data_IF_819755093966
#
_entry.id   IF_819755093966
#
_cell.length_a   1.000
_cell.length_b   1.000
_cell.length_c   1.000
_cell.angle_alpha   90.00
_cell.angle_beta   90.00
_cell.angle_gamma   90.00
#
_symmetry.space_group_name_H-M   'P 1'
#
loop_
_entity.id
_entity.type
_entity.pdbx_description
1 polymer ?
#
# COMPACT_ATOMS: atom_id res chain seq x y z
N UNK A 1 19.13 17.07 11.35
CA UNK A 1 18.52 16.35 12.18
C UNK A 1 17.54 16.00 10.71
N UNK A 2 17.31 14.70 10.94
CA UNK A 2 16.44 14.88 9.66
C UNK A 2 15.21 14.87 10.15
N UNK A 3 14.86 15.84 9.30
CA UNK A 3 14.16 15.82 9.47
C UNK A 3 13.16 15.38 8.46
N UNK A 4 12.21 14.76 8.80
CA UNK A 4 11.35 14.34 7.79
C UNK A 4 11.12 15.59 7.09
N UNK A 5 11.70 15.27 5.60
CA UNK A 5 11.68 16.02 4.62
C UNK A 5 10.14 16.56 4.73
N UNK A 6 10.04 17.58 4.54
CA UNK A 6 8.72 18.43 3.85
C UNK A 6 7.99 17.06 2.87
N UNK A 7 8.69 16.94 1.84
CA UNK A 7 7.79 16.12 1.16
C UNK A 7 7.79 14.73 1.72
N UNK A 8 7.86 13.84 2.27
CA UNK A 8 7.84 12.90 3.25
C UNK A 8 6.43 12.85 3.94
N UNK A 9 6.18 14.47 4.52
CA UNK A 9 5.60 14.30 5.39
C UNK A 9 3.76 14.15 4.09
N UNK A 10 3.06 13.82 4.56
CA UNK A 10 2.09 13.51 3.67
C UNK A 10 1.74 14.49 3.22
N UNK A 11 1.67 14.77 2.84
CA UNK A 11 1.00 15.83 1.89
C UNK A 11 -0.88 15.65 1.67
N UNK A 12 -1.21 15.49 2.78
CA UNK A 12 -2.59 14.82 2.58
C UNK A 12 -2.89 13.74 1.86
N UNK A 13 -1.93 12.77 1.33
CA UNK A 13 -2.50 11.95 0.35
C UNK A 13 -2.74 10.77 1.30
N UNK A 14 -3.35 10.12 0.69
CA UNK A 14 -4.48 9.12 2.13
C UNK A 14 -3.98 7.60 1.04
N UNK A 15 -3.75 6.82 2.26
CA UNK A 15 -3.07 5.87 1.75
C UNK A 15 -4.16 4.60 2.56
N UNK A 16 -4.18 3.38 1.97
CA UNK A 16 -5.07 2.62 1.92
C UNK A 16 -4.37 1.36 2.54
N UNK A 17 -4.30 1.00 3.51
CA UNK A 17 -3.83 -0.33 4.34
C UNK A 17 -4.45 -1.77 4.31
N UNK A 18 -3.92 -2.67 3.95
CA UNK A 18 -4.84 -4.01 3.51
C UNK A 18 -4.01 -5.43 4.38
N UNK A 19 -4.42 -5.71 5.40
CA UNK A 19 -3.71 -6.60 5.37
C UNK A 19 -4.47 -7.19 6.92
N UNK A 20 -4.76 -8.76 6.65
CA UNK A 20 -5.78 -9.57 7.78
C UNK A 20 -4.74 -9.76 8.57
N UNK A 21 -3.84 -9.40 9.03
CA UNK A 21 -3.23 -9.06 10.69
C UNK A 21 -3.47 -7.93 11.16
N UNK A 22 -4.23 -7.81 12.31
CA UNK A 22 -4.93 -6.54 12.81
C UNK A 22 -3.17 -6.12 13.38
N UNK A 23 -2.63 -6.55 13.71
CA UNK A 23 -1.35 -5.96 14.96
C UNK A 23 -0.71 -5.30 13.54
N UNK A 24 -0.56 -5.84 12.14
CA UNK A 24 0.20 -5.30 11.28
C UNK A 24 -0.59 -4.40 10.65
N UNK A 25 -1.85 -4.18 10.77
CA UNK A 25 -2.66 -3.31 9.73
C UNK A 25 -2.60 -2.50 10.85
N UNK A 26 -2.69 -2.10 11.98
CA UNK A 26 -2.61 -1.03 12.67
C UNK A 26 -1.59 -0.23 13.12
N UNK A 27 -0.73 -1.10 13.02
CA UNK A 27 1.06 -0.69 13.42
C UNK A 27 1.23 0.16 11.94
N UNK A 28 0.88 -0.03 10.78
CA UNK A 28 1.41 0.41 9.92
C UNK A 28 0.61 1.91 9.63
N UNK A 29 -1.07 1.86 10.20
CA UNK A 29 -1.76 2.93 10.15
C UNK A 29 -1.51 3.89 11.11
N UNK A 30 -0.92 3.66 12.53
CA UNK A 30 -0.34 4.52 13.29
C UNK A 30 1.33 5.12 12.72
N UNK A 31 2.19 4.27 11.87
CA UNK A 31 3.24 4.54 11.71
C UNK A 31 2.91 5.98 10.06
N UNK A 32 2.10 5.37 9.39
CA UNK A 32 1.85 6.43 8.47
C UNK A 32 1.08 7.49 8.75
N UNK A 33 0.29 7.46 10.02
CA UNK A 33 -0.66 8.64 10.32
C UNK A 33 0.71 9.39 11.21
N UNK A 34 1.80 9.07 11.56
CA UNK A 34 2.73 9.74 11.88
C UNK A 34 3.49 10.56 11.31
N UNK A 35 3.26 10.18 10.25
CA UNK A 35 4.43 10.79 8.86
C UNK A 35 3.40 11.81 7.89
N UNK A 36 2.36 11.65 8.53
CA UNK A 36 1.30 12.97 7.91
C UNK A 36 -0.13 12.60 6.96
N UNK A 37 0.36 11.50 6.70
CA UNK A 37 -0.45 10.89 5.89
C UNK A 37 -2.06 10.85 6.17
N UNK A 38 -3.81 10.51 5.26
CA UNK A 38 -4.52 10.48 5.40
C UNK A 38 -4.55 9.08 5.51
N UNK A 39 -5.33 8.03 6.53
CA UNK A 39 -4.58 6.12 6.27
C UNK A 39 -5.95 5.76 6.67
N UNK A 40 -6.51 4.77 5.60
CA UNK A 40 -7.93 4.09 5.82
C UNK A 40 -7.32 2.83 6.04
N UNK A 41 -8.00 1.60 6.27
CA UNK A 41 -7.29 0.01 6.44
C UNK A 41 -8.79 -0.90 6.49
N UNK A 42 -8.21 -1.97 5.80
CA UNK A 42 -9.01 -3.10 5.09
C UNK A 42 -8.47 -4.17 5.75
N UNK A 43 -9.09 -5.49 6.35
CA UNK A 43 -8.82 -6.39 6.26
C UNK A 43 -8.63 -7.65 5.42
N UNK A 44 -9.49 -7.23 4.68
CA UNK A 44 -9.64 -8.06 3.27
C UNK A 44 -9.80 -7.35 2.14
N UNK A 45 -10.06 -7.61 0.60
CA UNK A 45 -10.18 -7.25 -0.41
C UNK A 45 -11.37 -6.84 -0.15
N UNK A 46 -12.23 -7.25 0.12
CA UNK A 46 -13.77 -6.94 -0.25
C UNK A 46 -13.89 -5.40 0.37
N UNK A 47 -13.94 -5.85 1.63
CA UNK A 47 -13.57 -3.98 2.45
C UNK A 47 -12.60 -3.03 1.96
N UNK A 48 -11.32 -3.63 1.35
CA UNK A 48 -10.54 -2.40 0.69
C UNK A 48 -11.20 -2.17 -0.58
N UNK A 49 -12.17 -2.64 -1.29
CA UNK A 49 -12.72 -2.10 -2.66
C UNK A 49 -13.59 -1.46 -2.18
N UNK A 50 -14.23 -1.70 -0.73
CA UNK A 50 -15.67 -0.89 -0.75
C UNK A 50 -14.95 1.07 -0.07
N UNK A 51 -13.39 0.49 0.59
CA UNK A 51 -13.17 1.83 0.87
C UNK A 51 -12.67 2.60 -0.20
N UNK A 52 -12.49 2.14 -1.23
CA UNK A 52 -11.49 2.79 -2.19
C UNK A 52 -13.20 3.41 -3.38
N UNK A 53 -14.45 2.56 -3.20
CA UNK A 53 -15.25 3.41 -3.80
C UNK A 53 -15.89 4.30 -2.88
N UNK A 54 -15.52 4.46 -1.72
CA UNK A 54 -16.23 5.71 -0.93
C UNK A 54 -15.21 6.81 -0.65
N UNK A 55 -13.68 6.36 -0.70
CA UNK A 55 -12.66 7.51 -0.56
C UNK A 55 -11.63 7.87 -1.55
N UNK A 56 -11.36 9.09 -1.33
CA UNK A 56 -10.31 8.98 -2.56
C UNK A 56 -8.89 8.44 -2.35
N UNK A 57 -8.64 7.67 -2.74
CA UNK A 57 -7.49 6.70 -2.19
C UNK A 57 -5.95 6.94 -3.30
N UNK A 58 -4.59 7.45 -2.54
CA UNK A 58 -3.79 8.01 -3.47
C UNK A 58 -2.99 6.73 -3.60
N UNK A 59 -2.86 5.93 -2.78
CA UNK A 59 -1.93 4.41 -2.52
C UNK A 59 -2.40 3.81 -2.45
N UNK A 60 -2.74 2.37 -2.40
CA UNK A 60 -2.67 1.28 -2.46
C UNK A 60 -1.72 0.26 -1.75
N UNK A 61 -1.39 -0.05 -0.11
CA UNK A 61 -0.69 -1.16 0.50
C UNK A 61 -1.29 -2.43 1.13
N UNK A 62 -1.09 -3.33 0.07
CA UNK A 62 -1.68 -4.67 0.34
C UNK A 62 -0.73 -5.72 0.18
N UNK A 63 -1.64 -6.73 1.96
CA UNK A 63 -0.76 -7.58 1.87
C UNK A 63 -0.69 -8.44 0.66
N UNK A 64 -0.04 -9.47 0.36
CA UNK A 64 -0.30 -10.67 -0.58
C UNK A 64 -1.50 -11.73 -0.33
N UNK A 65 -1.23 -12.66 0.70
CA UNK A 65 -1.71 -13.35 1.29
C UNK A 65 -2.81 -12.84 2.57
N UNK A 66 -4.24 -13.51 2.01
CA UNK A 66 -5.34 -12.67 2.69
C UNK A 66 -6.29 -13.86 2.12
N UNK A 67 -7.46 -13.92 3.03
CA UNK A 67 -8.44 -15.06 2.59
C UNK A 67 -9.60 -14.52 1.82
N UNK A 68 -9.74 -15.03 0.58
CA UNK A 68 -10.15 -14.64 -0.23
C UNK A 68 -9.06 -13.96 -1.14
N UNK A 69 -9.74 -13.05 -2.00
CA UNK A 69 -8.97 -12.68 -3.23
C UNK A 69 -7.84 -11.99 -2.53
N UNK A 70 -6.42 -12.40 -3.50
CA UNK A 70 -5.00 -11.95 -2.65
C UNK A 70 -5.02 -10.40 -3.27
N UNK A 71 -3.60 -10.60 -2.41
CA UNK A 71 -3.62 -8.93 -2.90
C UNK A 71 -2.98 -8.52 -4.24
N UNK A 72 -2.60 -9.59 -5.28
CA UNK A 72 -2.03 -9.72 -6.72
C UNK A 72 -3.86 -8.80 -6.73
N UNK A 73 -4.55 -9.83 -6.71
CA UNK A 73 -6.19 -9.97 -7.40
C UNK A 73 -7.04 -8.38 -6.85
N UNK A 74 -6.58 -8.11 -5.86
CA UNK A 74 -6.97 -6.51 -5.38
C UNK A 74 -6.64 -5.64 -5.95
N UNK A 75 -5.33 -5.77 -6.28
CA UNK A 75 -4.50 -4.25 -7.14
C UNK A 75 -4.94 -4.71 -8.73
N UNK A 76 -5.41 -5.49 -8.89
CA UNK A 76 -5.85 -5.74 -10.45
C UNK A 76 -7.26 -4.79 -10.52
N UNK A 77 -8.27 -5.36 -9.26
CA UNK A 77 -9.44 -4.77 -9.40
C UNK A 77 -9.37 -3.16 -8.99
N UNK A 78 -8.60 -3.01 -8.10
CA UNK A 78 -8.24 -1.50 -8.05
C UNK A 78 -8.13 -0.81 -9.13
N UNK A 79 -7.01 -1.08 -10.01
CA UNK A 79 -6.40 -0.40 -11.02
C UNK A 79 -7.78 -0.30 -11.86
N UNK A 80 -8.71 -1.33 -12.20
CA UNK A 80 -9.60 -1.19 -13.39
C UNK A 80 -10.82 0.11 -12.61
N UNK A 81 -10.87 -0.22 -11.25
CA UNK A 81 -11.72 0.97 -11.00
C UNK A 81 -11.02 2.47 -10.56
N UNK A 82 -9.86 2.07 -10.40
CA UNK A 82 -9.10 3.70 -10.33
C UNK A 82 -7.89 3.69 -11.12
N UNK A 83 -7.73 3.79 -12.24
CA UNK A 83 -6.77 3.72 -13.22
C UNK A 83 -5.71 4.31 -12.90
N UNK A 84 -5.86 5.33 -12.10
CA UNK A 84 -4.31 6.25 -10.95
C UNK A 84 -3.83 5.83 -10.10
N UNK A 85 -4.51 4.81 -9.55
CA UNK A 85 -4.12 4.64 -8.40
C UNK A 85 -2.48 3.68 -8.23
N UNK A 86 -2.00 4.66 -7.17
CA UNK A 86 -0.77 3.25 -7.08
C UNK A 86 -0.38 2.14 -6.18
N UNK A 87 0.04 0.89 -6.13
CA UNK A 87 -0.41 -0.09 -5.61
C UNK A 87 1.11 -0.74 -5.13
N UNK A 88 1.50 -1.20 -4.32
CA UNK A 88 2.30 -1.14 -3.16
C UNK A 88 2.02 -2.80 -2.96
N UNK A 89 2.04 -4.09 -3.35
CA UNK A 89 2.17 -5.15 -2.72
C UNK A 89 3.34 -5.86 -1.25
N UNK A 90 2.76 -5.80 -0.49
CA UNK A 90 3.87 -6.29 0.67
C UNK A 90 3.70 -7.88 1.01
N UNK A 91 4.37 -9.03 1.02
CA UNK A 91 4.77 -9.85 0.47
C UNK A 91 5.59 -11.08 1.83
N UNK A 92 5.42 -12.11 1.61
CA UNK A 92 6.29 -12.94 2.64
C UNK A 92 7.78 -13.21 2.27
N UNK A 93 8.35 -13.50 2.97
CA UNK A 93 9.66 -13.80 2.33
C UNK A 93 9.79 -15.18 1.46
N UNK A 94 10.24 -15.27 0.52
CA UNK A 94 10.17 -16.57 -0.46
C UNK A 94 9.44 -16.44 -1.23
N UNK A 95 8.24 -15.64 -1.56
CA UNK A 95 7.29 -15.59 -2.63
C UNK A 95 7.91 -15.07 -4.24
N UNK A 96 9.09 -15.71 -4.49
CA UNK A 96 10.21 -14.53 -5.19
C UNK A 96 8.82 -14.42 -6.84
N UNK A 97 8.04 -15.61 -6.70
CA UNK A 97 7.52 -15.38 -7.98
C UNK A 97 6.33 -14.44 -8.23
N UNK A 98 6.03 -13.79 -7.17
CA UNK A 98 4.69 -13.18 -6.97
C UNK A 98 5.88 -11.43 -7.47
N UNK A 99 6.50 -11.51 -7.11
CA UNK A 99 7.42 -10.14 -7.60
C UNK A 99 6.93 -9.85 -8.92
N UNK A 100 7.19 -10.69 -9.99
CA UNK A 100 7.20 -10.56 -11.84
C UNK A 100 5.48 -10.35 -11.98
N UNK A 101 4.55 -11.37 -11.16
CA UNK A 101 3.50 -11.36 -11.57
C UNK A 101 2.96 -10.26 -10.86
N UNK A 102 3.26 -9.63 -10.01
CA UNK A 102 2.94 -8.42 -9.06
C UNK A 102 2.53 -6.87 -10.20
N UNK A 103 4.00 -7.25 -10.68
CA UNK A 103 4.77 -5.84 -12.11
C UNK A 103 3.87 -6.16 -12.74
N UNK A 104 3.60 -7.55 -13.38
CA UNK A 104 2.62 -7.52 -14.53
C UNK A 104 1.68 -6.97 -14.57
N UNK A 105 0.37 -6.88 -12.87
CA UNK A 105 -0.94 -6.90 -12.91
C UNK A 105 -0.91 -5.28 -12.09
N UNK A 106 0.26 -4.74 -11.89
CA UNK A 106 -0.11 -3.17 -11.61
C UNK A 106 0.73 -2.73 -10.68
N UNK A 107 1.26 -4.11 -10.15
CA UNK A 107 2.08 -2.64 -8.80
C UNK A 107 3.03 -2.16 -9.41
N UNK A 108 3.33 -0.93 -8.67
CA UNK A 108 4.36 -0.47 -8.72
C UNK A 108 5.44 -0.33 -7.99
N UNK A 109 5.32 -0.82 -6.50
CA UNK A 109 6.02 -1.03 -5.62
C UNK A 109 6.22 -2.67 -5.51
N UNK A 110 7.05 -3.33 -4.38
CA UNK A 110 7.29 -4.68 -3.49
C UNK A 110 8.07 -4.66 -2.67
N UNK A 111 7.71 -5.25 -1.72
CA UNK A 111 8.10 -5.15 -0.69
C UNK A 111 8.19 -6.32 0.52
N UNK A 112 9.38 -6.94 0.92
CA UNK A 112 9.63 -8.34 1.38
C UNK A 112 8.78 -7.89 2.99
N UNK A 113 8.26 -8.94 3.84
CA UNK A 113 7.87 -8.74 5.25
C UNK A 113 9.33 -9.79 5.72
N UNK A 114 9.84 -9.93 6.78
CA UNK A 114 9.72 -8.38 7.54
C UNK A 114 9.95 -7.22 7.35
N UNK A 115 9.93 -5.88 7.19
CA UNK A 115 10.54 -4.59 7.08
C UNK A 115 10.54 -3.38 7.67
N UNK A 116 11.80 -2.91 8.21
CA UNK A 116 11.81 -1.61 8.64
C UNK A 116 10.75 -0.95 8.88
N UNK A 117 10.64 -0.30 9.31
CA UNK A 117 9.92 1.35 9.41
C UNK A 117 10.26 2.39 8.23
N UNK A 118 11.56 1.87 8.33
CA UNK A 118 12.16 3.54 7.52
C UNK A 118 11.79 2.70 5.68
N UNK A 119 12.21 1.72 5.46
CA UNK A 119 12.14 0.77 4.29
C UNK A 119 10.67 0.77 3.62
N UNK A 120 9.54 0.77 4.46
CA UNK A 120 8.21 1.24 4.08
C UNK A 120 8.33 2.76 3.77
N UNK A 121 7.89 3.38 4.88
CA UNK A 121 8.20 4.63 4.84
C UNK A 121 8.54 5.41 3.18
N UNK A 122 10.10 5.06 3.21
CA UNK A 122 10.34 5.33 2.53
C UNK A 122 9.99 4.70 0.54
N UNK A 123 9.73 3.89 1.02
CA UNK A 123 9.00 3.46 -0.42
C UNK A 123 7.71 4.17 -0.56
N UNK A 124 6.98 4.14 0.56
CA UNK A 124 5.83 5.07 0.10
C UNK A 124 5.92 6.50 -0.75
N UNK A 125 6.89 7.02 0.04
CA UNK A 125 7.61 8.31 -0.10
C UNK A 125 8.03 8.56 -2.16
N UNK A 126 8.88 7.70 -1.99
CA UNK A 126 9.15 7.37 -3.55
C UNK A 126 8.46 7.39 -4.36
N UNK A 127 7.09 6.03 -3.99
CA UNK A 127 6.10 6.11 -4.96
C UNK A 127 4.94 7.17 -4.78
N UNK A 128 4.94 8.04 -4.23
CA UNK A 128 3.86 9.31 -4.34
C UNK A 128 4.79 10.15 -5.24
N UNK A 129 5.84 10.79 -4.96
CA UNK A 129 6.57 11.25 -5.66
C UNK A 129 7.02 10.93 -7.03
N UNK A 130 6.14 9.75 -8.20
CA UNK A 130 6.28 9.78 -9.04
C UNK A 130 5.98 10.40 -10.08
N UNK A 131 5.92 11.22 -11.65
CA UNK A 131 4.75 11.61 -11.58
C UNK A 131 4.31 10.57 -12.67
N UNK A 132 3.04 10.94 -13.03
CA UNK A 132 2.61 10.26 -14.33
C UNK A 132 2.77 11.09 -15.46
N UNK A 133 2.91 9.83 -16.62
CA UNK A 133 3.17 10.38 -17.86
C UNK A 133 2.62 10.01 -18.97
#
# INVERSE_FOLDING_TARGET
>A
MITLAPDTKGTGACLLVVDDDDGVRENLAELFDLYGYAVETAANATEAMQKLAEKSVDLLLTDYRMPGPNGVQLIESARRAKPGIRAILMTAFGDSFTEIESVRRGAVGYINKPFEADEITGLVARILALKEE
#
